data_IF_832495343585
#
_entry.id   IF_832495343585
#
_cell.length_a   1.000
_cell.length_b   1.000
_cell.length_c   1.000
_cell.angle_alpha   90.00
_cell.angle_beta   90.00
_cell.angle_gamma   90.00
#
_symmetry.space_group_name_H-M   'P 1'
#
loop_
_entity.id
_entity.type
_entity.pdbx_description
1 polymer ?
#
# COMPACT_ATOMS: atom_id res chain seq x y z
N UNK A 1 24.60 4.13 16.87
CA UNK A 1 24.49 4.85 16.04
C UNK A 1 23.23 4.27 15.34
N UNK A 2 22.11 4.99 15.59
CA UNK A 2 20.59 3.82 14.88
C UNK A 2 20.82 4.81 13.79
N UNK A 3 20.54 3.24 12.81
CA UNK A 3 19.61 3.47 11.10
C UNK A 3 18.67 3.08 10.95
N UNK A 4 18.06 3.99 10.49
CA UNK A 4 16.49 3.81 10.36
C UNK A 4 16.09 3.17 8.39
N UNK A 5 15.24 2.72 8.78
CA UNK A 5 15.21 1.44 7.14
C UNK A 5 13.91 1.31 7.00
N UNK A 6 13.13 1.63 5.87
CA UNK A 6 12.06 0.75 5.63
C UNK A 6 12.35 0.15 4.44
N UNK A 7 11.38 -0.29 3.96
CA UNK A 7 11.04 -1.41 2.53
C UNK A 7 11.76 0.06 1.23
N UNK A 8 10.88 1.04 1.58
CA UNK A 8 10.97 1.94 0.19
C UNK A 8 12.49 2.40 0.41
N UNK A 9 13.16 2.65 1.80
CA UNK A 9 14.63 3.31 2.00
C UNK A 9 15.37 1.98 1.41
N UNK A 10 15.28 0.98 1.56
CA UNK A 10 15.83 -0.36 0.90
C UNK A 10 16.23 -0.24 -0.87
N UNK A 11 14.91 -0.32 -1.07
CA UNK A 11 14.71 -0.34 -2.56
C UNK A 11 15.33 0.82 -3.38
N UNK A 12 15.20 2.13 -2.23
CA UNK A 12 15.80 3.34 -2.77
C UNK A 12 17.38 3.13 -3.48
N UNK A 13 17.98 2.76 -2.33
CA UNK A 13 19.47 2.22 -1.83
C UNK A 13 19.86 1.29 -2.96
N UNK A 14 19.55 0.35 -3.05
CA UNK A 14 19.12 -0.98 -4.09
C UNK A 14 19.34 -0.23 -5.66
N UNK A 15 18.62 0.70 -5.90
CA UNK A 15 18.24 1.11 -7.26
C UNK A 15 19.43 1.90 -6.95
N UNK A 16 19.68 2.88 -6.41
CA UNK A 16 21.01 4.29 -6.57
C UNK A 16 21.04 4.47 -5.41
N UNK A 17 22.28 4.38 -4.54
CA UNK A 17 23.11 4.90 -3.33
C UNK A 17 23.04 6.87 -3.38
N UNK A 18 23.30 7.08 -3.97
CA UNK A 18 23.35 8.26 -4.53
C UNK A 18 21.87 9.24 -4.41
N UNK A 19 20.83 8.50 -5.05
CA UNK A 19 19.49 8.81 -4.68
C UNK A 19 19.10 8.81 -3.66
N UNK A 20 19.47 7.68 -2.64
CA UNK A 20 19.02 7.68 -1.42
C UNK A 20 19.74 8.81 -0.54
N UNK A 21 21.42 9.11 -0.80
CA UNK A 21 21.63 9.67 -0.12
C UNK A 21 21.40 11.57 -0.14
N UNK A 22 21.16 11.66 -1.09
CA UNK A 22 20.44 12.94 -1.69
C UNK A 22 18.85 13.11 -0.84
N UNK A 23 18.16 12.21 -0.90
CA UNK A 23 16.78 11.86 0.40
C UNK A 23 17.10 11.95 1.92
N UNK A 24 17.62 11.37 1.85
CA UNK A 24 17.49 11.09 3.81
C UNK A 24 18.86 10.90 4.23
N UNK A 25 19.92 11.11 3.36
CA UNK A 25 20.97 12.06 4.78
C UNK A 25 20.97 13.72 4.33
N UNK A 26 20.70 14.03 2.94
CA UNK A 26 21.17 15.15 2.86
C UNK A 26 19.77 16.33 2.74
N UNK A 27 19.12 15.21 2.76
CA UNK A 27 17.51 16.13 3.02
C UNK A 27 17.33 16.92 1.79
N UNK A 28 17.25 16.74 0.65
CA UNK A 28 17.06 17.45 -0.80
C UNK A 28 15.71 17.40 -1.26
N UNK A 29 15.09 18.59 -1.31
CA UNK A 29 13.79 18.80 -1.55
C UNK A 29 13.68 17.79 -2.68
N UNK A 30 12.28 16.93 -3.27
CA UNK A 30 11.85 16.51 -3.87
C UNK A 30 11.46 17.57 -4.72
N UNK A 31 11.35 17.17 -5.87
CA UNK A 31 9.91 18.08 -6.64
C UNK A 31 8.44 17.21 -6.35
N UNK A 32 7.57 18.21 -5.52
CA UNK A 32 6.29 17.41 -5.11
C UNK A 32 6.14 15.89 -5.03
N UNK A 33 5.91 15.85 -3.53
CA UNK A 33 5.60 14.65 -2.81
C UNK A 33 3.83 15.15 -2.52
N UNK A 34 3.48 15.54 -3.31
CA UNK A 34 1.55 15.59 -2.71
C UNK A 34 0.94 15.89 -4.03
N UNK A 35 0.92 15.60 -5.27
CA UNK A 35 0.43 15.55 -6.52
C UNK A 35 -0.99 14.82 -6.78
N UNK A 36 -1.49 15.36 -7.08
CA UNK A 36 -2.89 14.85 -8.14
C UNK A 36 -2.93 13.26 -7.85
N UNK A 37 -1.62 12.56 -8.28
CA UNK A 37 -1.75 11.01 -8.41
C UNK A 37 -1.56 10.17 -6.99
N UNK A 38 -0.73 11.24 -5.78
CA UNK A 38 -1.04 10.51 -4.62
C UNK A 38 -2.25 10.61 -4.09
N UNK A 39 -2.80 11.69 -4.53
CA UNK A 39 -4.03 11.39 -3.24
C UNK A 39 -5.08 10.40 -4.21
N UNK A 40 -5.13 10.33 -5.04
CA UNK A 40 -5.20 9.20 -5.64
C UNK A 40 -5.39 7.52 -5.14
N UNK A 41 -3.66 7.79 -5.23
CA UNK A 41 -3.19 6.34 -4.65
C UNK A 41 -3.56 6.43 -2.99
N UNK A 42 -3.50 7.17 -2.43
CA UNK A 42 -4.31 7.31 -0.93
C UNK A 42 -5.85 6.97 -0.17
N UNK A 43 -6.36 7.66 -1.62
CA UNK A 43 -7.98 7.27 -1.87
C UNK A 43 -7.86 5.83 -2.20
N UNK A 44 -7.61 5.05 -2.91
CA UNK A 44 -7.40 3.42 -3.85
C UNK A 44 -6.97 2.87 -2.35
N UNK A 45 -5.56 3.13 -1.90
CA UNK A 45 -5.76 2.06 -0.39
C UNK A 45 -6.52 2.30 0.68
N UNK A 46 -6.72 3.15 1.02
CA UNK A 46 -7.87 3.43 2.41
C UNK A 46 -9.23 2.98 1.92
N UNK A 47 -9.57 2.96 0.83
CA UNK A 47 -10.79 1.76 0.57
C UNK A 47 -10.47 0.87 0.46
N UNK A 48 -9.08 -0.29 -0.10
CA UNK A 48 -9.25 -1.62 0.04
C UNK A 48 -8.56 -1.76 1.41
N UNK A 49 -8.41 -0.89 2.21
CA UNK A 49 -7.98 -1.33 3.64
C UNK A 49 -9.67 -1.37 4.66
N UNK A 50 -10.04 -0.51 4.30
CA UNK A 50 -11.63 -0.74 4.78
C UNK A 50 -12.23 -1.50 3.97
N UNK A 51 -12.69 -2.53 2.72
CA UNK A 51 -12.69 -3.25 2.19
C UNK A 51 -11.79 -4.25 2.98
N UNK A 52 -10.89 -4.87 3.14
CA UNK A 52 -9.79 -5.90 3.92
C UNK A 52 -10.26 -6.03 5.09
N UNK A 53 -10.50 -4.84 5.72
CA UNK A 53 -10.91 -4.79 7.36
C UNK A 53 -12.16 -5.47 7.71
N UNK A 54 -13.07 -4.83 7.08
CA UNK A 54 -14.42 -5.47 6.79
C UNK A 54 -14.73 -7.18 6.54
N UNK A 55 -13.79 -7.77 5.28
CA UNK A 55 -13.83 -8.70 5.01
C UNK A 55 -13.02 -9.84 6.65
N UNK A 56 -12.11 -9.54 7.23
CA UNK A 56 -11.76 -10.11 8.16
C UNK A 56 -12.77 -9.94 9.20
N UNK A 57 -13.36 -9.44 9.75
CA UNK A 57 -14.99 -9.65 10.30
C UNK A 57 -16.42 -9.94 9.59
N UNK A 58 -15.59 -10.62 8.72
CA UNK A 58 -17.02 -11.41 7.62
C UNK A 58 -17.70 -11.13 6.71
N UNK A 59 -18.01 -9.57 7.01
CA UNK A 59 -18.73 -8.82 6.43
C UNK A 59 -18.08 -7.98 5.06
N UNK A 60 -18.87 -7.43 4.07
CA UNK A 60 -18.59 -6.20 3.30
C UNK A 60 -17.27 -7.57 2.05
N UNK A 61 -17.34 -8.36 1.21
CA UNK A 61 -17.07 -9.20 0.39
C UNK A 61 -17.18 -8.65 -1.17
N UNK A 62 -18.79 -8.37 -0.99
CA UNK A 62 -18.97 -8.02 -2.60
C UNK A 62 -18.61 -6.59 -3.27
N UNK A 63 -18.69 -6.48 -4.83
CA UNK A 63 -18.72 -5.39 -5.09
C UNK A 63 -19.49 -4.32 -4.88
N UNK A 64 -20.59 -4.87 -4.68
CA UNK A 64 -21.23 -3.33 -4.38
C UNK A 64 -20.61 -2.98 -2.90
N UNK A 65 -20.05 -3.55 -1.57
CA UNK A 65 -19.66 -3.04 -0.89
C UNK A 65 -18.31 -2.45 -0.86
N UNK A 66 -17.61 -3.19 -2.07
CA UNK A 66 -16.24 -2.24 -2.08
C UNK A 66 -16.50 -0.78 -3.34
N UNK A 67 -17.87 -0.58 -3.65
CA UNK A 67 -18.49 0.57 -3.97
C UNK A 67 -19.10 1.63 -3.33
N UNK A 68 -19.59 1.43 -2.71
CA UNK A 68 -19.60 2.09 -0.98
C UNK A 68 -18.95 2.65 -0.33
N UNK A 69 -17.69 2.16 -0.16
CA UNK A 69 -16.77 2.17 0.29
C UNK A 69 -15.61 2.97 -0.50
N UNK A 70 -15.83 3.00 -2.28
CA UNK A 70 -14.97 4.13 -2.72
C UNK A 70 -16.32 5.45 -2.53
N UNK A 71 -17.05 5.26 -2.67
CA UNK A 71 -18.33 6.72 -2.95
C UNK A 71 -17.65 7.26 -1.58
N UNK A 72 -17.55 6.69 -0.25
CA UNK A 72 -17.48 7.43 0.72
C UNK A 72 -16.07 8.35 0.81
N UNK A 73 -14.59 7.36 0.08
CA UNK A 73 -13.17 7.37 0.40
C UNK A 73 -13.61 8.61 -0.89
N UNK A 74 -13.72 9.25 -1.78
CA UNK A 74 -14.03 10.47 -2.60
C UNK A 74 -14.49 11.50 -2.32
N UNK A 75 -15.63 11.34 -1.34
CA UNK A 75 -16.14 12.57 -0.84
C UNK A 75 -15.77 13.43 0.67
N UNK A 76 -14.65 12.50 0.87
CA UNK A 76 -13.60 12.67 2.04
C UNK A 76 -12.09 13.64 1.23
N UNK A 77 -11.64 12.95 0.04
CA UNK A 77 -10.03 13.21 -0.74
C UNK A 77 -9.97 14.76 -1.59
N UNK A 78 -11.28 14.96 -1.41
CA UNK A 78 -11.54 16.36 -3.16
C UNK A 78 -11.13 15.63 -4.23
N UNK A 79 -11.33 15.19 -4.88
CA UNK A 79 -11.12 14.22 -6.41
C UNK A 79 -11.60 14.43 -7.69
N UNK A 80 -11.09 15.01 -8.56
CA UNK A 80 -11.48 15.85 -9.78
C UNK A 80 -12.16 14.25 -10.49
N UNK A 81 -13.27 14.49 -11.47
CA UNK A 81 -14.19 13.57 -11.72
C UNK A 81 -13.58 12.45 -12.19
N UNK A 82 -12.36 13.31 -13.57
CA UNK A 82 -11.35 11.83 -14.03
C UNK A 82 -10.95 11.11 -13.16
N UNK A 83 -10.53 11.29 -11.65
CA UNK A 83 -9.61 10.26 -11.22
C UNK A 83 -10.55 9.29 -10.68
N UNK A 84 -11.68 9.62 -9.69
CA UNK A 84 -13.26 9.49 -9.22
C UNK A 84 -13.49 8.42 -10.56
N UNK A 85 -13.80 7.99 -11.74
CA UNK A 85 -13.77 7.36 -12.81
C UNK A 85 -12.56 6.50 -12.96
N UNK A 86 -11.35 6.65 -12.94
CA UNK A 86 -9.94 6.04 -13.23
C UNK A 86 -9.83 4.91 -11.82
N UNK A 87 -9.98 5.74 -10.80
CA UNK A 87 -10.15 5.13 -9.07
C UNK A 87 -10.79 3.66 -9.33
N UNK A 88 -11.99 3.71 -9.86
CA UNK A 88 -13.44 3.28 -9.73
C UNK A 88 -12.95 1.71 -10.43
N UNK A 89 -12.61 2.38 -11.74
CA UNK A 89 -12.48 1.23 -12.83
C UNK A 89 -11.14 0.31 -12.58
N UNK A 90 -9.84 0.71 -12.00
CA UNK A 90 -8.72 0.13 -11.09
C UNK A 90 -9.49 -0.72 -10.01
N UNK A 91 -10.23 -0.13 -9.16
CA UNK A 91 -10.52 -1.15 -7.68
C UNK A 91 -11.73 -2.06 -8.26
N UNK A 92 -12.40 -2.09 -9.77
CA UNK A 92 -13.68 -3.27 -10.07
C UNK A 92 -12.25 -3.93 -10.90
N UNK A 93 -11.74 -3.69 -11.37
CA UNK A 93 -10.40 -4.52 -12.28
C UNK A 93 -9.66 -5.57 -11.30
N UNK A 94 -9.02 -4.96 -10.09
CA UNK A 94 -8.40 -5.65 -9.00
C UNK A 94 -10.02 -6.65 -8.31
N UNK A 95 -11.03 -6.02 -8.10
CA UNK A 95 -12.11 -7.10 -7.53
C UNK A 95 -12.06 -8.41 -8.17
N UNK A 96 -12.30 -8.52 -9.34
CA UNK A 96 -12.63 -9.48 -10.72
C UNK A 96 -11.46 -10.42 -10.78
N UNK A 97 -9.95 -9.37 -10.60
CA UNK A 97 -8.95 -9.93 -10.60
C UNK A 97 -8.51 -11.21 -9.33
N UNK A 98 -8.51 -10.16 -8.51
CA UNK A 98 -8.14 -10.80 -7.17
C UNK A 98 -8.96 -11.37 -6.18
N UNK A 99 -10.44 -10.93 -5.92
CA UNK A 99 -11.11 -11.12 -5.12
C UNK A 99 -11.99 -12.08 -5.83
N UNK A 100 -12.64 -12.13 -7.00
CA UNK A 100 -14.00 -12.91 -7.02
C UNK A 100 -13.23 -14.27 -8.18
N UNK A 101 -13.23 -15.06 -7.63
CA UNK A 101 -11.94 -16.05 -7.86
C UNK A 101 -12.80 -17.72 -7.53
N UNK A 102 -12.36 -18.35 -7.97
CA UNK A 102 -12.88 -19.79 -7.68
C UNK A 102 -12.06 -20.51 -6.15
N UNK A 103 -11.42 -19.70 -6.16
CA UNK A 103 -10.46 -19.69 -4.75
C UNK A 103 -10.46 -18.23 -3.76
N UNK A 104 -10.95 -18.03 -3.10
CA UNK A 104 -11.34 -16.52 -2.37
C UNK A 104 -10.27 -16.30 -1.33
N UNK A 105 -9.74 -15.08 -1.70
CA UNK A 105 -8.50 -14.87 -0.57
C UNK A 105 -8.90 -15.27 0.98
N UNK A 106 -8.01 -15.41 1.34
CA UNK A 106 -7.93 -16.10 2.65
C UNK A 106 -7.33 -14.42 4.21
N UNK A 107 -7.64 -13.53 3.97
CA UNK A 107 -6.89 -12.39 4.67
C UNK A 107 -6.86 -12.62 6.10
N UNK A 108 -5.45 -12.16 6.78
CA UNK A 108 -5.08 -12.15 8.11
C UNK A 108 -5.20 -11.31 8.91
N UNK A 109 -4.30 -10.22 8.06
CA UNK A 109 -4.00 -8.94 8.33
C UNK A 109 -4.07 -8.19 6.94
N UNK A 110 -3.91 -6.84 7.54
CA UNK A 110 -4.46 -5.27 6.91
C UNK A 110 -3.55 -4.27 7.23
N UNK A 111 -3.11 -3.52 6.74
CA UNK A 111 -2.28 -2.33 6.97
C UNK A 111 -1.57 -2.19 8.29
N UNK A 112 -1.00 -2.80 8.79
CA UNK A 112 -0.36 -3.18 9.89
C UNK A 112 1.00 -3.13 10.17
N UNK A 113 1.87 -2.41 11.32
CA UNK A 113 2.82 -2.24 11.06
C UNK A 113 3.97 -3.58 11.39
N UNK A 114 5.45 -3.59 11.08
CA UNK A 114 6.09 -4.50 11.02
C UNK A 114 7.46 -3.80 11.70
N UNK A 115 7.57 -3.90 12.61
CA UNK A 115 8.75 -2.88 13.86
C UNK A 115 9.63 -4.64 13.95
N UNK A 116 11.07 -3.99 13.72
CA UNK A 116 12.22 -5.07 13.97
C UNK A 116 13.76 -4.12 14.23
N UNK A 117 14.46 -4.65 14.98
CA UNK A 117 15.61 -4.13 14.92
C UNK A 117 16.90 -5.00 15.49
N UNK A 118 17.54 -4.84 14.53
CA UNK A 118 19.12 -5.89 14.64
C UNK A 118 20.58 -5.14 14.44
N UNK A 119 21.47 -5.67 14.90
CA UNK A 119 22.82 -4.92 15.32
C UNK A 119 23.45 -5.64 14.33
N UNK A 120 24.19 -4.78 13.17
CA UNK A 120 24.82 -4.79 12.46
C UNK A 120 26.21 -4.37 12.52
N UNK A 121 27.82 -5.02 12.63
CA UNK A 121 28.55 -4.46 12.89
C UNK A 121 28.87 -2.95 13.60
N UNK A 122 28.24 -3.34 15.30
CA UNK A 122 27.62 -1.84 16.11
C UNK A 122 26.81 -0.76 15.85
N UNK A 123 26.40 -1.20 14.67
CA UNK A 123 25.24 -0.21 14.47
C UNK A 123 23.97 -0.77 14.71
N UNK A 124 22.64 0.30 15.29
CA UNK A 124 21.55 -0.48 15.61
C UNK A 124 21.09 -0.11 14.60
N UNK A 125 20.20 -0.99 13.31
CA UNK A 125 19.46 -1.37 12.64
C UNK A 125 17.93 -1.32 13.09
N UNK A 126 16.80 0.40 12.72
CA UNK A 126 15.42 -0.45 13.58
C UNK A 126 15.16 0.08 11.65
N UNK A 127 14.54 -1.55 11.50
CA UNK A 127 13.10 -1.54 10.57
C UNK A 127 11.78 -1.44 10.65
N UNK A 128 11.49 -0.26 10.36
CA UNK A 128 10.16 -0.01 10.22
C UNK A 128 9.24 0.17 8.52
N UNK A 129 8.17 -0.54 9.01
CA UNK A 129 7.54 -0.55 7.37
C UNK A 129 6.40 -0.96 8.17
N UNK A 130 5.29 -0.79 7.09
CA UNK A 130 3.99 -0.94 7.08
C UNK A 130 3.15 -2.03 5.76
N UNK A 131 2.71 -3.26 5.98
CA UNK A 131 2.44 -4.23 4.78
C UNK A 131 1.05 -3.71 4.63
N UNK A 132 0.53 -4.04 3.35
CA UNK A 132 -1.01 -3.36 2.49
C UNK A 132 -1.68 -4.37 3.00
N UNK A 133 -1.19 -5.68 2.70
CA UNK A 133 -2.24 -6.84 3.18
C UNK A 133 -1.34 -8.01 3.43
N UNK A 134 -1.79 -9.32 3.97
CA UNK A 134 -1.38 -10.43 4.62
C UNK A 134 -2.40 -11.43 4.01
N UNK A 135 -2.11 -12.24 3.36
CA UNK A 135 -3.24 -13.64 2.72
C UNK A 135 -2.31 -14.64 3.21
N UNK A 136 -3.48 -15.78 3.82
CA UNK A 136 -3.12 -17.47 3.66
C UNK A 136 -2.81 -17.67 2.92
N UNK A 137 -1.73 -18.49 2.12
CA UNK A 137 -1.63 -19.52 1.05
C UNK A 137 -0.46 -19.73 0.67
N UNK A 138 0.20 -20.24 -0.43
CA UNK A 138 1.22 -20.10 -0.96
C UNK A 138 1.21 -19.26 -2.03
N UNK A 139 2.30 -18.33 -2.30
CA UNK A 139 2.64 -16.90 -2.73
C UNK A 139 2.39 -17.65 -4.23
N UNK A 140 0.99 -16.84 -4.87
CA UNK A 140 0.63 -17.11 -6.06
C UNK A 140 1.95 -16.58 -6.93
N UNK A 141 2.53 -17.09 -7.83
CA UNK A 141 4.11 -16.70 -8.43
C UNK A 141 3.63 -15.47 -9.30
N UNK A 142 3.72 -14.21 -8.85
CA UNK A 142 3.42 -12.83 -9.30
C UNK A 142 4.15 -13.21 -10.54
N UNK A 143 3.32 -12.94 -11.88
CA UNK A 143 3.57 -12.39 -13.01
C UNK A 143 4.61 -11.06 -12.56
N UNK A 144 6.01 -11.33 -12.27
CA UNK A 144 7.11 -10.07 -12.67
C UNK A 144 6.92 -9.48 -14.18
N UNK A 145 6.45 -8.55 -14.72
CA UNK A 145 6.54 -8.03 -15.31
C UNK A 145 7.69 -7.03 -15.94
#
# INVERSE_FOLDING_TARGET
>A
MTLPLSASRLVRFATCERAYAWKYRYHYPEPSGGGRQQKLGIALHATLHSFWKDWLVRSGQSIEHLHRLWNRQVDECGLEAADISSGWLALEGYYFQEVDGPHPPRPFATEGRICHSLVLDRVDVRFESRYDLLLWGTPRAGTAQ
#
